data_IF_588427348980
#
_entry.id   IF_588427348980
#
_cell.length_a   1.000
_cell.length_b   1.000
_cell.length_c   1.000
_cell.angle_alpha   90.00
_cell.angle_beta   90.00
_cell.angle_gamma   90.00
#
_symmetry.space_group_name_H-M   'P 1'
#
loop_
_entity.id
_entity.type
_entity.pdbx_description
1 polymer ?
#
# COMPACT_ATOMS: atom_id res chain seq x y z
N UNK A 1 10.25 -18.53 -12.14
CA UNK A 1 10.23 -17.06 -11.52
C UNK A 1 9.85 -17.22 -10.02
N UNK A 2 11.10 -16.88 -9.33
CA UNK A 2 10.56 -16.86 -7.57
C UNK A 2 8.68 -15.87 -7.64
N UNK A 3 8.12 -17.15 -7.13
CA UNK A 3 7.20 -16.31 -6.65
C UNK A 3 7.00 -15.43 -5.71
N UNK A 4 7.51 -15.61 -4.58
CA UNK A 4 7.63 -14.57 -3.90
C UNK A 4 8.36 -13.28 -4.36
N UNK A 5 9.22 -12.79 -5.21
CA UNK A 5 9.54 -11.89 -5.70
C UNK A 5 8.85 -11.63 -6.68
N UNK A 6 8.26 -12.03 -6.98
CA UNK A 6 7.07 -11.56 -8.19
C UNK A 6 5.72 -10.99 -7.29
N UNK A 7 5.69 -11.77 -6.06
CA UNK A 7 4.47 -10.52 -5.14
C UNK A 7 4.97 -9.57 -4.63
N UNK A 8 6.23 -9.05 -4.17
CA UNK A 8 6.81 -8.26 -3.94
C UNK A 8 7.08 -7.06 -4.85
N UNK A 9 7.17 -7.06 -5.83
CA UNK A 9 7.36 -6.45 -6.89
C UNK A 9 5.97 -6.35 -7.69
N UNK A 10 5.03 -6.43 -7.12
CA UNK A 10 3.44 -6.56 -7.56
C UNK A 10 2.96 -5.60 -6.60
N UNK A 11 3.10 -6.00 -5.39
CA UNK A 11 2.80 -5.51 -3.95
C UNK A 11 3.46 -3.84 -4.53
N UNK A 12 4.58 -3.92 -4.03
CA UNK A 12 5.72 -2.07 -4.76
C UNK A 12 4.86 -1.41 -6.15
N UNK A 13 4.56 -1.81 -6.67
CA UNK A 13 4.36 -1.46 -7.78
C UNK A 13 2.74 -0.59 -7.92
N UNK A 14 1.62 -1.49 -7.10
CA UNK A 14 0.85 -0.91 -6.46
C UNK A 14 0.68 0.11 -5.40
N UNK A 15 1.63 -0.14 -4.69
CA UNK A 15 1.96 0.96 -3.48
C UNK A 15 2.40 2.43 -4.68
N UNK A 16 3.77 2.27 -5.14
CA UNK A 16 4.10 3.79 -5.77
C UNK A 16 2.88 3.99 -6.84
N UNK A 17 2.07 3.32 -7.41
CA UNK A 17 1.26 4.01 -8.33
C UNK A 17 0.23 4.20 -7.97
N UNK A 18 -0.14 4.04 -7.12
CA UNK A 18 -1.76 4.23 -5.48
C UNK A 18 -1.20 5.97 -5.02
N UNK A 19 0.28 5.99 -4.80
CA UNK A 19 0.78 7.27 -4.14
C UNK A 19 0.90 8.69 -5.40
N UNK A 20 1.58 8.26 -6.46
CA UNK A 20 1.88 8.71 -7.33
C UNK A 20 0.58 9.39 -7.54
N UNK A 21 -0.54 8.20 -7.75
CA UNK A 21 -1.71 9.19 -8.42
C UNK A 21 -2.61 10.16 -7.30
N UNK A 22 -2.28 9.28 -5.92
CA UNK A 22 -2.59 10.63 -4.57
C UNK A 22 -2.39 11.84 -4.63
N UNK A 23 -0.82 12.07 -5.14
CA UNK A 23 -1.06 13.51 -5.64
C UNK A 23 -1.04 14.31 -6.55
N UNK A 24 -1.12 13.44 -7.75
CA UNK A 24 -1.57 13.97 -9.18
C UNK A 24 -2.95 14.68 -9.32
N UNK A 25 -4.27 13.63 -8.28
CA UNK A 25 -5.46 14.10 -8.50
C UNK A 25 -5.97 15.34 -7.82
N UNK A 26 -6.76 15.79 -8.61
CA UNK A 26 -7.11 17.03 -8.22
C UNK A 26 -8.33 17.18 -7.31
N UNK A 27 -9.43 15.94 -7.31
CA UNK A 27 -10.60 15.43 -6.54
C UNK A 27 -9.47 15.42 -4.85
N UNK A 28 -10.33 15.98 -3.87
CA UNK A 28 -10.09 15.68 -2.63
C UNK A 28 -10.21 14.49 -1.73
N UNK A 29 -11.76 13.91 -2.53
CA UNK A 29 -12.12 13.13 -2.09
C UNK A 29 -11.36 11.64 -2.08
N UNK A 30 -11.31 11.65 -3.73
CA UNK A 30 -10.51 10.68 -4.82
C UNK A 30 -9.38 10.99 -4.13
N UNK A 31 -8.46 11.91 -3.66
CA UNK A 31 -6.84 11.96 -2.70
C UNK A 31 -6.73 11.19 -1.38
N UNK A 32 -8.19 11.19 -0.72
CA UNK A 32 -8.60 10.25 0.41
C UNK A 32 -8.60 9.20 0.11
N UNK A 33 -9.14 8.82 -0.81
CA UNK A 33 -9.47 7.34 -1.23
C UNK A 33 -8.27 6.93 -1.23
N UNK A 34 -7.25 7.22 -2.23
CA UNK A 34 -6.19 6.90 -2.95
C UNK A 34 -5.33 6.68 -1.49
N UNK A 35 -5.20 7.37 -0.75
CA UNK A 35 -4.50 7.66 0.31
C UNK A 35 -4.86 5.94 1.69
N UNK A 36 -6.24 5.68 1.94
CA UNK A 36 -6.48 4.99 2.31
C UNK A 36 -6.21 3.49 1.54
N UNK A 37 -6.48 3.08 0.53
CA UNK A 37 -5.68 2.56 -0.65
C UNK A 37 -4.38 2.21 -0.14
N UNK A 38 -3.34 3.32 -0.31
CA UNK A 38 -2.14 3.05 -0.26
C UNK A 38 -1.76 2.42 1.41
N UNK A 39 -2.47 2.96 2.26
CA UNK A 39 -2.09 2.35 3.44
C UNK A 39 -2.49 1.12 3.66
N UNK A 40 -3.89 0.24 2.79
CA UNK A 40 -4.35 -0.86 3.28
C UNK A 40 -2.79 -1.80 2.61
N UNK A 41 -2.37 -1.12 1.56
CA UNK A 41 -0.98 -1.97 0.73
C UNK A 41 0.25 -1.84 1.50
N UNK A 42 0.71 -0.76 2.32
CA UNK A 42 1.48 -0.83 3.29
C UNK A 42 1.48 -1.84 4.56
N UNK A 43 -0.04 -2.01 4.70
CA UNK A 43 -0.41 -2.79 5.81
C UNK A 43 0.10 -4.37 5.30
N UNK A 44 -0.33 -4.98 4.15
CA UNK A 44 -0.23 -6.26 3.31
C UNK A 44 1.68 -5.76 2.85
N UNK A 45 2.26 -5.21 2.74
CA UNK A 45 3.44 -5.65 2.57
C UNK A 45 4.47 -5.54 3.84
N UNK A 46 4.03 -5.25 4.94
CA UNK A 46 4.55 -5.19 6.51
C UNK A 46 3.91 -6.64 6.76
N UNK A 47 2.60 -6.74 6.45
CA UNK A 47 2.54 -8.75 7.00
C UNK A 47 3.79 -9.13 6.06
N UNK A 48 3.80 -9.39 4.37
CA UNK A 48 4.56 -9.97 3.97
C UNK A 48 6.20 -10.30 4.26
N UNK A 49 6.47 -9.21 4.98
CA UNK A 49 7.80 -8.72 5.39
C UNK A 49 7.74 -9.76 7.07
N UNK A 50 6.47 -10.19 7.23
CA UNK A 50 6.83 -11.31 8.63
C UNK A 50 6.70 -10.23 9.78
N UNK A 51 6.08 -8.65 9.51
CA UNK A 51 6.00 -7.67 10.67
C UNK A 51 4.81 -7.49 10.65
N UNK A 52 4.26 -8.46 11.79
CA UNK A 52 2.70 -8.73 12.27
C UNK A 52 1.99 -7.78 12.61
N UNK A 53 3.06 -7.04 13.83
CA UNK A 53 2.58 -5.93 14.99
C UNK A 53 2.51 -4.41 13.90
N UNK A 54 3.76 -4.15 12.78
CA UNK A 54 3.72 -2.97 12.71
C UNK A 54 2.34 -2.95 11.37
N UNK A 55 2.12 -4.15 10.79
CA UNK A 55 0.62 -4.37 9.79
C UNK A 55 -0.48 -4.40 10.47
N UNK A 56 -0.81 -4.71 11.74
CA UNK A 56 -1.78 -4.24 12.94
C UNK A 56 -2.15 -2.77 12.97
N UNK A 57 -0.85 -1.89 13.15
CA UNK A 57 -0.87 -0.93 13.55
C UNK A 57 -1.44 0.39 12.34
N UNK A 58 -0.59 -0.31 11.12
CA UNK A 58 -0.74 0.62 9.62
C UNK A 58 -2.18 0.27 9.27
N UNK A 59 -2.65 -1.05 9.83
CA UNK A 59 -4.59 -1.45 8.71
C UNK A 59 -5.26 -0.52 10.10
N UNK A 60 -4.86 -0.23 11.02
CA UNK A 60 -5.95 0.60 12.05
C UNK A 60 -5.77 1.95 12.16
N UNK A 61 -4.35 2.75 11.42
CA UNK A 61 -4.58 4.38 11.52
C UNK A 61 -4.62 4.48 10.10
N UNK A 62 -4.07 3.69 9.06
CA UNK A 62 -4.76 4.13 7.61
C UNK A 62 -6.04 4.11 7.70
#
# INVERSE_FOLDING_TARGET
MDPVLLLDVILLLLAVTTAITAMAIRDLLGSVMLMGIYGLLMAVIWADLFAMDVSFTEASVG
#
